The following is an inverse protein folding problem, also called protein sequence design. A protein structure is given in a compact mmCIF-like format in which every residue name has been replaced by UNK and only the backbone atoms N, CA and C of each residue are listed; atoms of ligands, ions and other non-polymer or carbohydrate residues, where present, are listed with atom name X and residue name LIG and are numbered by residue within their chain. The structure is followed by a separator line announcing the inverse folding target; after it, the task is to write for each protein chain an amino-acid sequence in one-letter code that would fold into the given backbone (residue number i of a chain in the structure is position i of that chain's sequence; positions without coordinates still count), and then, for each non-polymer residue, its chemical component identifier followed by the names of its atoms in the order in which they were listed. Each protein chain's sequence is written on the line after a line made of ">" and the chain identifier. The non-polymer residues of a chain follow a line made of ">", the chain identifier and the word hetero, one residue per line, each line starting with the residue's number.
data_IF_699402917253
#
_entry.id   IF_699402917253
#
_cell.length_a   1.000
_cell.length_b   1.000
_cell.length_c   1.000
_cell.angle_alpha   90.00
_cell.angle_beta   90.00
_cell.angle_gamma   90.00
#
_symmetry.space_group_name_H-M   'P 1'
#
loop_
_entity.id
_entity.type
_entity.pdbx_description
1 polymer ?
#
# COMPACT_ATOMS: atom_id res chain seq x y z
N UNK A 1 8.03 -19.03 18.17
CA UNK A 1 8.52 -18.47 18.59
C UNK A 1 8.18 -17.28 17.95
N UNK A 2 7.37 -16.64 18.65
CA UNK A 2 6.73 -15.99 17.79
C UNK A 2 6.43 -14.75 17.26
N UNK A 3 7.96 -14.34 17.41
CA UNK A 3 8.42 -13.18 16.94
C UNK A 3 9.19 -13.28 15.83
N UNK A 4 8.51 -13.81 14.89
CA UNK A 4 9.21 -13.83 13.49
C UNK A 4 9.03 -13.02 12.58
N UNK A 5 8.36 -11.51 13.04
CA UNK A 5 7.32 -10.74 12.39
C UNK A 5 8.01 -9.40 12.33
N UNK A 6 7.45 -8.66 10.87
CA UNK A 6 7.79 -7.51 11.33
C UNK A 6 7.30 -6.19 10.83
N UNK A 7 7.24 -5.23 11.13
CA UNK A 7 6.09 -4.37 10.77
C UNK A 7 6.89 -2.70 10.32
N UNK A 8 6.32 -2.31 9.47
CA UNK A 8 6.79 -1.26 8.96
C UNK A 8 5.32 -0.12 8.71
N UNK A 9 5.78 1.07 9.81
CA UNK A 9 4.50 2.12 9.92
C UNK A 9 5.14 3.20 9.47
N UNK A 10 4.30 4.03 8.83
CA UNK A 10 4.52 5.62 8.66
C UNK A 10 3.28 6.43 8.28
N UNK A 11 3.10 7.79 8.78
CA UNK A 11 1.74 8.52 9.03
C UNK A 11 2.10 9.97 8.10
N UNK A 12 1.15 10.47 7.81
CA UNK A 12 1.21 11.95 7.22
C UNK A 12 -0.30 12.16 7.22
N UNK A 13 -0.18 13.79 7.25
CA UNK A 13 -1.27 14.13 7.44
C UNK A 13 -1.27 14.97 6.37
N UNK A 14 -2.46 14.74 5.43
CA UNK A 14 -3.29 15.58 4.48
C UNK A 14 -4.46 16.01 4.11
N UNK A 15 -4.17 17.42 3.67
CA UNK A 15 -5.34 18.42 3.73
C UNK A 15 -6.25 18.39 2.63
N UNK A 16 -7.18 16.92 2.89
CA UNK A 16 -8.53 16.71 2.07
C UNK A 16 -9.11 16.23 3.34
N UNK A 17 -10.37 15.68 3.06
CA UNK A 17 -11.53 15.33 3.89
C UNK A 17 -11.08 13.35 3.86
N UNK A 18 -11.49 12.81 4.98
CA UNK A 18 -10.94 11.50 5.03
C UNK A 18 -11.50 10.68 3.64
N UNK A 19 -13.03 11.09 3.41
CA UNK A 19 -13.49 10.80 2.34
C UNK A 19 -12.27 10.43 1.13
N UNK A 20 -12.19 11.57 0.46
CA UNK A 20 -10.94 11.47 -0.69
C UNK A 20 -9.70 11.15 -0.47
N UNK A 21 -9.31 10.43 0.57
CA UNK A 21 -8.69 10.40 1.10
C UNK A 21 -9.08 8.35 0.62
N UNK A 22 -9.91 8.29 1.07
CA UNK A 22 -10.16 6.91 1.61
C UNK A 22 -10.78 6.31 0.14
N UNK A 23 -10.66 7.10 -0.97
CA UNK A 23 -11.08 6.88 -2.33
C UNK A 23 -10.52 6.50 -3.19
N UNK A 24 -8.96 6.97 -2.85
CA UNK A 24 -7.78 7.17 -3.44
C UNK A 24 -7.07 5.49 -2.92
N UNK A 25 -7.23 5.07 -1.90
CA UNK A 25 -6.76 3.61 -1.31
C UNK A 25 -7.98 2.50 -1.84
N UNK A 26 -9.04 2.86 -1.76
CA UNK A 26 -10.20 1.89 -1.59
C UNK A 26 -9.73 1.54 -3.07
N UNK A 27 -10.01 2.62 -4.32
CA UNK A 27 -10.52 1.45 -5.60
C UNK A 27 -8.67 1.05 -6.03
N UNK A 28 -8.35 0.81 -6.23
CA UNK A 28 -6.65 0.26 -6.88
C UNK A 28 -6.79 0.77 -7.97
N UNK A 29 -7.51 1.15 -9.09
CA UNK A 29 -7.01 1.66 -10.38
C UNK A 29 -7.07 3.77 -9.87
N UNK A 30 -6.92 3.95 -8.93
CA UNK A 30 -6.88 5.62 -8.14
C UNK A 30 -4.87 5.08 -7.89
N UNK A 31 -4.13 4.02 -7.32
CA UNK A 31 -3.04 3.81 -7.35
C UNK A 31 -2.00 3.99 -8.21
N UNK A 32 -2.30 4.43 -9.34
CA UNK A 32 -1.31 5.11 -10.22
C UNK A 32 -1.22 6.32 -10.05
N UNK A 33 -1.97 7.10 -9.18
CA UNK A 33 -1.76 8.14 -8.98
C UNK A 33 -0.83 8.68 -7.93
N UNK A 34 -0.46 7.15 -6.99
CA UNK A 34 0.45 7.93 -5.57
C UNK A 34 1.72 6.58 -5.41
N UNK A 35 1.23 5.51 -5.75
CA UNK A 35 1.74 4.46 -5.57
C UNK A 35 3.42 4.05 -5.55
N UNK A 36 4.33 4.31 -5.08
CA UNK A 36 5.91 4.45 -5.18
C UNK A 36 6.77 3.56 -6.27
N UNK A 37 5.67 2.60 -6.57
CA UNK A 37 6.47 1.41 -7.11
C UNK A 37 5.46 1.30 -8.49
N UNK A 38 4.59 2.24 -9.11
CA UNK A 38 3.97 2.49 -10.51
C UNK A 38 5.22 3.11 -11.13
N UNK A 39 6.45 3.62 -10.83
CA UNK A 39 7.48 4.30 -12.06
C UNK A 39 8.24 3.01 -11.94
N UNK A 40 8.27 1.86 -11.58
CA UNK A 40 8.95 1.08 -11.57
C UNK A 40 9.37 0.12 -13.13
N UNK A 41 8.40 -0.19 -13.22
CA UNK A 41 8.05 -0.74 -14.65
C UNK A 41 7.17 0.16 -15.97
N UNK A 42 7.81 0.56 -17.17
CA UNK A 42 6.96 1.30 -17.58
C UNK A 42 6.05 0.28 -18.62
N UNK A 43 6.59 -0.78 -18.07
CA UNK A 43 5.56 -1.63 -19.22
C UNK A 43 4.65 -3.52 -18.25
N UNK A 44 4.59 -2.43 -17.24
CA UNK A 44 3.97 -3.06 -16.72
C UNK A 44 2.40 -3.64 -16.35
N UNK A 45 2.09 -4.99 -16.57
CA UNK A 45 0.97 -5.61 -16.34
C UNK A 45 0.06 -5.42 -15.54
N UNK A 46 -1.27 -4.89 -16.02
CA UNK A 46 -2.43 -4.69 -14.44
C UNK A 46 -3.68 -5.15 -14.57
N UNK A 47 -3.55 -6.19 -13.57
CA UNK A 47 -5.04 -7.05 -13.85
C UNK A 47 -5.85 -6.28 -12.68
N UNK A 48 -6.98 -5.96 -12.61
CA UNK A 48 -8.23 -5.58 -11.74
C UNK A 48 -9.38 -6.43 -12.15
N UNK A 49 -9.72 -6.83 -10.71
CA UNK A 49 -10.97 -7.73 -10.43
C UNK A 49 -11.84 -7.85 -9.51
N UNK A 50 -13.01 -8.62 -9.08
CA UNK A 50 -13.74 -8.53 -8.04
C UNK A 50 -14.23 -7.33 -8.23
N UNK A 51 -14.36 -6.52 -6.66
CA UNK A 51 -15.40 -5.23 -6.60
C UNK A 51 -14.79 -4.28 -7.50
N UNK A 52 -15.32 -3.44 -7.66
CA UNK A 52 -14.37 -1.86 -8.44
C UNK A 52 -14.31 -0.92 -7.15
N UNK A 53 -14.09 -1.39 -5.97
CA UNK A 53 -13.53 -0.73 -5.10
C UNK A 53 -14.15 -1.09 -3.70
N UNK A 54 -13.01 -0.96 -2.58
CA UNK A 54 -13.68 -1.56 -0.84
C UNK A 54 -13.34 -2.94 -0.87
N UNK A 55 -14.06 -3.30 -0.12
CA UNK A 55 -14.07 -5.37 -0.33
C UNK A 55 -13.95 -5.89 -1.22
N UNK A 56 -12.97 -6.99 -1.13
CA UNK A 56 -13.57 -7.62 -2.94
C UNK A 56 -12.48 -7.45 -3.59
N UNK A 57 -12.25 -5.80 -3.89
CA UNK A 57 -11.36 -5.78 -4.92
C UNK A 57 -10.03 -6.32 -5.13
N UNK A 58 -9.74 -6.51 -5.73
CA UNK A 58 -8.50 -7.14 -6.24
C UNK A 58 -7.16 -6.50 -7.61
N UNK A 59 -6.06 -6.65 -7.03
CA UNK A 59 -5.24 -5.95 -7.99
C UNK A 59 -3.97 -6.97 -8.25
N UNK A 60 -3.57 -7.10 -9.48
CA UNK A 60 -2.21 -8.10 -10.05
C UNK A 60 -1.84 -7.39 -10.68
N UNK A 61 -0.18 -7.53 -10.62
CA UNK A 61 0.88 -7.45 -11.10
C UNK A 61 1.91 -8.26 -11.82
N UNK A 62 1.88 -7.88 -12.70
CA UNK A 62 3.10 -8.64 -13.64
C UNK A 62 4.38 -7.78 -14.31
N UNK A 63 5.49 -7.32 -13.80
CA UNK A 63 6.71 -6.62 -14.66
C UNK A 63 7.80 -7.03 -14.78
N UNK A 64 8.83 -6.42 -14.69
CA UNK A 64 9.91 -7.23 -14.73
C UNK A 64 11.08 -7.02 -13.60
N UNK A 65 11.94 -7.41 -13.42
CA UNK A 65 12.49 -8.21 -12.43
C UNK A 65 12.64 -7.44 -10.99
N UNK A 66 12.79 -5.73 -10.89
CA UNK A 66 12.03 -5.04 -9.73
C UNK A 66 10.73 -4.76 -9.90
N UNK A 67 9.74 -4.58 -10.53
CA UNK A 67 8.33 -5.08 -10.23
C UNK A 67 8.12 -6.26 -9.90
N UNK A 68 8.30 -7.39 -10.01
CA UNK A 68 7.99 -8.48 -9.82
C UNK A 68 6.37 -9.23 -9.95
N UNK A 69 6.27 -9.89 -9.66
CA UNK A 69 4.80 -10.21 -9.89
C UNK A 69 3.98 -10.53 -8.26
N UNK A 70 2.53 -10.01 -8.64
CA UNK A 70 2.02 -10.51 -7.13
C UNK A 70 0.39 -9.73 -7.60
N UNK A 71 -0.18 -9.86 -5.85
CA UNK A 71 -1.90 -9.32 -5.96
C UNK A 71 -1.47 -8.65 -5.06
N UNK A 72 -2.56 -7.88 -4.81
CA UNK A 72 -3.24 -7.17 -3.50
C UNK A 72 -5.08 -7.52 -3.77
N UNK A 73 -5.44 -8.18 -2.47
CA UNK A 73 -7.01 -8.24 -2.52
C UNK A 73 -7.23 -7.17 -1.20
N UNK A 74 -8.20 -6.29 -1.36
CA UNK A 74 -8.73 -5.88 -0.12
C UNK A 74 -9.88 -6.48 0.73
N UNK A 75 -9.52 -7.42 2.10
CA UNK A 75 -10.09 -7.97 2.49
C UNK A 75 -11.22 -7.48 3.50
N UNK A 76 -11.19 -5.92 3.80
CA UNK A 76 -11.81 -5.60 4.58
C UNK A 76 -11.93 -3.96 4.58
N UNK A 77 -12.71 -3.07 4.41
CA UNK A 77 -12.97 -1.93 4.38
C UNK A 77 -14.17 -1.19 5.28
N UNK A 78 -13.88 -0.42 5.63
CA UNK A 78 -14.69 0.36 6.43
C UNK A 78 -14.72 2.58 6.23
N UNK A 79 -15.28 2.67 5.49
CA UNK A 79 -15.39 4.15 4.83
C UNK A 79 -15.80 5.08 5.70
N UNK A 80 -15.12 5.99 5.80
CA UNK A 80 -13.92 6.38 5.29
C UNK A 80 -12.39 6.18 6.24
N UNK A 81 -12.54 4.83 7.12
CA UNK A 81 -11.41 5.36 8.28
C UNK A 81 -10.44 3.96 8.20
N UNK A 82 -10.68 3.11 6.85
CA UNK A 82 -9.88 1.90 7.34
C UNK A 82 -9.93 0.95 5.88
N UNK A 83 -9.02 0.96 5.55
CA UNK A 83 -9.19 -0.25 4.05
C UNK A 83 -7.55 -1.45 4.88
N UNK A 84 -7.90 -2.48 4.68
CA UNK A 84 -7.58 -3.81 4.74
C UNK A 84 -6.81 -4.77 3.95
N UNK A 85 -5.71 -4.88 3.27
CA UNK A 85 -5.23 -5.52 2.50
C UNK A 85 -4.64 -6.76 2.24
N UNK A 86 -4.64 -7.73 1.56
CA UNK A 86 -3.74 -9.10 1.41
C UNK A 86 -2.75 -9.21 0.01
N UNK A 87 -1.70 -8.65 0.67
CA UNK A 87 -0.28 -8.66 -0.23
C UNK A 87 0.28 -9.86 -0.56
N UNK A 88 0.11 -10.54 -1.85
CA UNK A 88 0.66 -11.37 -2.21
C UNK A 88 1.35 -11.18 -3.34
N UNK A 89 2.87 -11.60 -2.68
CA UNK A 89 4.42 -11.68 -3.99
C UNK A 89 4.69 -13.20 -4.24
N UNK A 90 4.48 -12.92 -5.87
CA UNK A 90 5.02 -14.39 -6.53
C UNK A 90 6.38 -14.69 -6.86
N UNK A 91 6.74 -13.54 -7.11
CA UNK A 91 8.17 -13.39 -7.64
C UNK A 91 8.58 -11.63 -7.24
N UNK A 92 9.98 -11.63 -6.87
CA UNK A 92 10.90 -12.51 -7.05
C UNK A 92 10.89 -13.83 -6.25
N UNK A 93 10.23 -13.69 -4.71
CA UNK A 93 10.29 -14.49 -3.81
C UNK A 93 8.49 -14.59 -3.33
N UNK A 94 8.59 -15.68 -2.90
CA UNK A 94 7.12 -15.77 -2.41
C UNK A 94 6.96 -15.10 -1.06
N UNK A 95 6.02 -14.24 -0.44
CA UNK A 95 6.27 -13.69 0.42
C UNK A 95 4.58 -12.72 0.70
N UNK A 96 4.15 -13.11 1.97
CA UNK A 96 2.44 -12.60 2.06
C UNK A 96 2.77 -11.58 3.30
N UNK A 97 1.60 -10.32 3.29
CA UNK A 97 1.79 -9.67 4.20
C UNK A 97 0.36 -8.79 4.38
N UNK A 98 0.14 -8.59 6.26
CA UNK A 98 -0.82 -7.74 5.84
C UNK A 98 -0.83 -5.84 6.09
N UNK A 99 -1.67 -5.38 5.09
CA UNK A 99 -1.15 -4.20 5.15
C UNK A 99 -2.71 -3.00 5.19
N UNK A 100 -2.44 -2.44 5.92
CA UNK A 100 -4.07 -2.01 6.52
C UNK A 100 -3.48 0.04 6.72
N UNK A 101 -4.09 0.39 6.03
CA UNK A 101 -4.20 2.18 5.64
C UNK A 101 -5.63 2.45 6.35
N UNK A 102 -5.18 3.42 7.73
CA UNK A 102 -5.98 3.91 8.80
C UNK A 102 -6.01 5.53 8.50
N UNK A 103 -7.14 6.36 8.56
CA UNK A 103 -7.78 7.61 8.10
C UNK A 103 -8.31 7.79 9.43
N UNK A 104 -7.79 9.01 9.84
CA UNK A 104 -8.27 9.84 11.08
C UNK A 104 -8.69 10.92 10.53
N UNK A 105 -9.76 11.72 10.87
CA UNK A 105 -10.08 13.04 10.90
C UNK A 105 -9.34 13.77 12.13
N UNK A 106 -8.81 14.73 11.25
CA UNK A 106 -7.84 16.23 12.26
C UNK A 106 -8.60 17.24 12.02
N UNK A 107 -9.95 17.88 11.90
CA UNK A 107 -10.29 18.94 11.73
C UNK A 107 -10.60 18.56 10.41
N UNK A 108 -9.80 20.13 9.13
CA UNK A 108 -10.70 19.69 7.79
C UNK A 108 -9.66 18.88 6.98
N UNK A 109 -8.55 18.58 7.85
CA UNK A 109 -7.61 17.42 7.47
C UNK A 109 -7.84 15.61 7.75
N UNK A 110 -6.89 14.92 6.99
CA UNK A 110 -6.82 13.19 7.59
C UNK A 110 -5.38 12.95 7.80
N UNK A 111 -5.21 12.57 9.24
CA UNK A 111 -4.04 11.84 9.48
C UNK A 111 -3.97 10.25 8.48
N UNK A 112 -3.22 9.90 7.95
CA UNK A 112 -2.99 8.80 7.30
C UNK A 112 -2.06 7.36 8.22
N UNK A 113 -2.73 6.64 8.17
CA UNK A 113 -1.35 6.02 8.57
C UNK A 113 -1.21 4.55 7.50
N UNK A 114 0.00 4.28 7.52
CA UNK A 114 0.62 3.09 6.19
C UNK A 114 1.01 2.31 7.11
N UNK A 115 0.39 0.75 7.06
CA UNK A 115 1.15 -0.51 7.82
C UNK A 115 1.10 -1.43 7.65
N UNK A 116 2.28 -2.04 7.55
CA UNK A 116 2.34 -3.46 6.86
C UNK A 116 3.14 -4.49 7.90
N UNK A 117 2.60 -5.31 8.23
CA UNK A 117 2.97 -6.90 9.10
C UNK A 117 3.26 -7.79 8.07
N UNK A 118 4.44 -8.39 8.29
CA UNK A 118 4.58 -9.76 7.51
C UNK A 118 5.43 -10.35 8.23
N UNK A 119 5.41 -12.28 7.99
CA UNK A 119 6.88 -12.86 8.73
C UNK A 119 8.06 -12.51 7.90
N UNK A 120 8.67 -12.94 8.89
CA UNK A 120 10.38 -12.94 8.62
C UNK A 120 10.34 -13.93 8.18
N UNK A 121 10.70 -14.42 6.87
CA UNK A 121 10.94 -15.38 5.69
C UNK A 121 12.62 -15.59 5.94
N UNK A 122 13.42 -16.51 5.14
CA UNK A 122 14.89 -17.10 5.36
C UNK A 122 15.10 -15.87 4.52
N UNK A 123 14.47 -15.12 3.37
CA UNK A 123 14.96 -14.24 2.67
C UNK A 123 15.09 -12.98 3.51
N UNK A 124 14.19 -12.44 4.09
CA UNK A 124 14.26 -11.40 4.68
C UNK A 124 14.98 -11.18 5.79
N UNK A 125 15.10 -12.15 6.34
CA UNK A 125 16.14 -12.50 7.81
C UNK A 125 17.46 -12.26 6.76
N UNK A 126 17.78 -13.03 5.98
CA UNK A 126 19.15 -12.31 5.21
C UNK A 126 19.33 -11.12 4.84
N UNK A 127 18.53 -10.60 4.44
CA UNK A 127 18.61 -8.98 3.97
C UNK A 127 18.38 -8.42 5.22
N UNK A 128 17.58 -8.63 6.85
CA UNK A 128 17.78 -8.12 7.71
C UNK A 128 18.99 -8.09 8.61
N UNK A 129 20.22 -8.88 7.93
CA UNK A 129 21.79 -8.75 8.42
C UNK A 129 21.87 -7.13 8.10
N UNK A 130 21.95 -6.94 6.39
CA UNK A 130 22.75 -5.24 6.41
C UNK A 130 21.38 -3.90 6.80
N UNK A 131 20.24 -4.85 6.89
CA UNK A 131 19.19 -3.71 6.55
C UNK A 131 18.10 -4.13 7.51
N UNK A 132 17.09 -2.87 8.32
CA UNK A 132 16.12 -3.76 8.85
C UNK A 132 14.72 -3.72 7.80
N UNK A 133 13.60 -4.52 7.88
CA UNK A 133 12.44 -3.80 6.65
C UNK A 133 11.99 -2.67 7.03
N UNK A 134 12.03 -1.86 8.11
CA UNK A 134 11.59 -0.27 8.08
C UNK A 134 12.95 0.29 7.52
N UNK A 135 13.86 0.53 7.59
CA UNK A 135 15.02 1.19 7.07
C UNK A 135 14.47 0.54 5.27
N UNK A 136 14.69 -0.59 4.77
CA UNK A 136 14.05 -0.94 3.40
C UNK A 136 12.95 -0.09 3.02
N UNK A 137 11.54 -0.35 3.22
CA UNK A 137 10.55 -0.18 3.10
C UNK A 137 9.99 1.02 3.29
N UNK A 138 10.71 2.09 4.46
CA UNK A 138 10.05 3.30 4.82
C UNK A 138 10.55 4.37 3.88
N UNK A 139 10.81 4.58 3.54
CA UNK A 139 11.67 5.57 2.43
C UNK A 139 10.51 5.50 1.43
N UNK A 140 10.16 4.18 0.93
CA UNK A 140 8.82 3.77 -0.09
C UNK A 140 7.48 4.79 0.38
N UNK A 141 7.44 3.95 1.29
CA UNK A 141 6.02 4.55 1.96
C UNK A 141 5.55 6.06 2.09
N UNK A 142 7.07 6.49 2.51
CA UNK A 142 7.19 8.24 2.99
C UNK A 142 7.22 8.78 1.39
N UNK A 143 7.69 8.17 0.27
CA UNK A 143 7.33 8.59 -1.31
C UNK A 143 5.93 8.30 -1.25
N UNK A 144 5.46 6.96 -1.22
CA UNK A 144 3.63 6.94 -1.46
C UNK A 144 3.14 7.82 -0.49
N UNK A 145 2.99 8.09 0.86
CA UNK A 145 2.41 8.76 1.26
C UNK A 145 2.24 10.26 0.56
N UNK A 146 3.51 11.16 0.45
CA UNK A 146 3.98 12.48 -0.01
C UNK A 146 2.54 12.44 -1.41
N UNK A 147 3.06 11.29 -2.42
CA UNK A 147 2.26 11.33 -3.83
C UNK A 147 0.96 11.18 -3.36
N UNK A 148 0.29 10.31 -2.51
CA UNK A 148 -1.24 10.24 -2.08
C UNK A 148 -1.68 11.64 -1.26
N UNK A 149 -0.97 12.92 -0.80
CA UNK A 149 -1.38 14.08 -0.23
C UNK A 149 -1.93 14.81 -1.42
N UNK A 150 -0.56 14.46 -2.43
CA UNK A 150 -0.76 15.34 -3.85
C UNK A 150 -2.23 15.28 -4.82
N UNK A 151 -2.26 13.46 -4.62
CA UNK A 151 -3.35 13.37 -5.53
C UNK A 151 -4.61 13.44 -4.43
N UNK A 152 -4.58 12.91 -3.17
CA UNK A 152 -5.91 13.56 -2.74
C UNK A 152 -6.31 14.95 -2.31
N UNK A 153 -5.62 16.34 -2.31
CA UNK A 153 -5.68 17.12 -2.15
C UNK A 153 -5.52 18.60 -3.29
N UNK A 154 -5.58 17.20 -4.86
CA UNK A 154 -5.79 17.99 -6.02
C UNK A 154 -7.28 18.30 -6.53
N UNK A 155 -7.79 18.75 -7.36
CA UNK A 155 -9.30 19.07 -7.99
C UNK A 155 -9.67 17.74 -8.30
N UNK A 156 -10.76 17.67 -7.46
CA UNK A 156 -12.04 16.97 -7.24
C UNK A 156 -11.94 16.51 -8.73
N UNK A 157 -11.74 14.74 -8.76
CA UNK A 157 -11.71 14.27 -10.37
C UNK A 157 -13.45 15.19 -10.97
N UNK A 158 -13.05 15.66 -11.78
CA UNK A 158 -14.28 16.57 -12.61
C UNK A 158 -15.17 15.36 -13.22
#
# INVERSE_FOLDING_TARGET
>A
MADQTYTVERSATINAAPERVYDQIADFHNWTQWSPWEDVDPALERTYSGAGSGKGATYAWSGNRKAGRGRMQITDATNPSTVAIDLVFEKPFKARNDTVFTIVPEGSESRVTWSMTGKRTLVTKLMGIFKSMDAFLGPDFEKGLARLKVAAQGPAAG
#
